data_IF_920707810286
#
_entry.id   IF_920707810286
#
_cell.length_a   1.000
_cell.length_b   1.000
_cell.length_c   1.000
_cell.angle_alpha   90.00
_cell.angle_beta   90.00
_cell.angle_gamma   90.00
#
_symmetry.space_group_name_H-M   'P 1'
#
loop_
_entity.id
_entity.type
_entity.pdbx_description
1 polymer ?
#
# COMPACT_ATOMS: atom_id res chain seq x y z
N UNK A 1 6.05 2.57 -3.43
CA UNK A 1 5.27 2.30 -4.58
C UNK A 1 5.44 3.34 -5.94
N UNK A 2 5.13 3.23 -7.19
CA UNK A 2 4.99 4.01 -7.93
C UNK A 2 3.38 4.39 -8.42
N UNK A 3 2.85 5.44 -8.71
CA UNK A 3 1.96 6.37 -9.20
C UNK A 3 1.44 5.69 -10.30
N UNK A 4 0.27 5.25 -10.71
CA UNK A 4 -0.25 4.69 -12.13
C UNK A 4 -0.60 5.94 -12.62
N UNK A 5 -0.50 5.64 -14.07
CA UNK A 5 -0.79 6.70 -15.09
C UNK A 5 -1.76 6.18 -15.54
N UNK A 6 -2.85 7.32 -15.64
CA UNK A 6 -4.31 6.68 -16.30
C UNK A 6 -4.59 6.68 -17.72
N UNK A 7 -3.60 6.55 -18.30
CA UNK A 7 -3.54 6.87 -20.05
C UNK A 7 -2.83 5.14 -20.19
N UNK A 8 -1.89 4.59 -19.34
CA UNK A 8 -1.06 3.56 -19.71
C UNK A 8 -1.69 1.81 -18.61
N UNK A 9 -1.62 2.77 -17.77
CA UNK A 9 -2.36 1.78 -16.80
C UNK A 9 -3.57 1.69 -15.88
N UNK A 10 -4.54 1.89 -16.85
CA UNK A 10 -5.78 1.24 -16.55
C UNK A 10 -6.27 0.55 -18.10
N UNK A 11 -6.38 -0.44 -17.43
CA UNK A 11 -6.74 -1.76 -18.91
C UNK A 11 -8.04 -2.40 -18.54
N UNK A 12 -8.83 -2.72 -19.50
CA UNK A 12 -9.75 -3.34 -19.67
C UNK A 12 -9.54 -5.23 -19.49
N UNK A 13 -10.67 -5.97 -18.71
CA UNK A 13 -10.47 -7.30 -18.55
C UNK A 13 -9.92 -7.99 -19.69
N UNK A 14 -10.58 -8.14 -20.82
CA UNK A 14 -10.48 -8.21 -22.20
C UNK A 14 -8.93 -8.73 -22.64
N UNK A 15 -8.35 -7.21 -22.43
CA UNK A 15 -6.75 -6.95 -22.77
C UNK A 15 -5.98 -7.78 -22.05
N UNK A 16 -6.06 -7.50 -20.65
CA UNK A 16 -5.39 -8.19 -19.64
C UNK A 16 -5.20 -9.89 -19.76
N UNK A 17 -6.46 -10.13 -20.02
CA UNK A 17 -6.65 -12.09 -20.20
C UNK A 17 -5.54 -12.26 -21.29
N UNK A 18 -5.86 -11.82 -22.58
CA UNK A 18 -4.56 -11.98 -23.86
C UNK A 18 -3.63 -11.39 -23.02
N UNK A 19 -2.63 -10.97 -22.61
CA UNK A 19 -1.36 -10.49 -22.31
C UNK A 19 -0.52 -10.76 -20.69
N UNK A 20 -1.59 -11.71 -20.14
CA UNK A 20 -1.48 -12.01 -18.58
C UNK A 20 0.27 -11.76 -18.16
N UNK A 21 0.93 -12.34 -19.00
CA UNK A 21 2.05 -12.58 -19.14
C UNK A 21 2.74 -11.50 -18.82
N UNK A 22 2.68 -10.54 -19.77
CA UNK A 22 3.18 -9.35 -20.10
C UNK A 22 2.93 -8.10 -19.14
N UNK A 23 1.44 -8.55 -18.94
CA UNK A 23 1.39 -7.42 -17.72
C UNK A 23 1.79 -7.62 -16.12
N UNK A 24 1.91 -8.92 -15.69
CA UNK A 24 2.91 -9.46 -14.58
C UNK A 24 3.98 -8.62 -14.71
N UNK A 25 4.99 -9.13 -15.94
CA UNK A 25 5.96 -8.20 -16.20
C UNK A 25 6.18 -6.92 -15.62
N UNK A 26 5.36 -5.96 -16.32
CA UNK A 26 4.87 -4.81 -16.49
C UNK A 26 4.94 -4.22 -14.91
N UNK A 27 3.90 -4.89 -14.27
CA UNK A 27 4.24 -4.34 -12.91
C UNK A 27 5.03 -4.77 -11.92
N UNK A 28 6.04 -5.69 -12.36
CA UNK A 28 6.84 -6.00 -11.74
C UNK A 28 8.25 -5.39 -11.78
N UNK A 29 8.30 -5.01 -13.36
CA UNK A 29 9.40 -4.11 -13.40
C UNK A 29 9.22 -2.76 -13.30
N UNK A 30 7.91 -2.27 -13.18
CA UNK A 30 7.54 -0.56 -12.83
C UNK A 30 7.05 -0.60 -12.18
N UNK A 31 6.91 -1.17 -10.85
CA UNK A 31 6.22 -1.23 -9.50
C UNK A 31 5.33 0.05 -10.06
N UNK A 32 4.57 -0.18 -11.12
CA UNK A 32 3.15 0.61 -10.90
C UNK A 32 2.37 -0.37 -10.68
N UNK A 33 0.99 -0.03 -10.22
CA UNK A 33 -0.17 -1.05 -10.12
C UNK A 33 -1.14 -0.57 -11.62
N UNK A 34 -1.78 -1.99 -12.16
CA UNK A 34 -2.66 -2.16 -13.26
C UNK A 34 -4.18 -1.94 -13.23
N UNK A 35 -5.20 -0.99 -13.06
CA UNK A 35 -6.08 -1.07 -12.68
C UNK A 35 -7.15 -1.79 -13.60
N UNK A 36 -7.74 -3.09 -13.53
CA UNK A 36 -8.04 -3.64 -14.47
C UNK A 36 -9.84 -3.74 -14.44
N UNK A 37 -10.44 -2.83 -15.67
CA UNK A 37 -11.63 -2.42 -15.42
C UNK A 37 -12.65 -3.65 -16.79
N UNK A 38 -13.73 -4.15 -16.27
CA UNK A 38 -14.79 -4.66 -16.80
C UNK A 38 -15.95 -3.68 -17.11
N UNK A 39 -16.62 -3.75 -17.95
CA UNK A 39 -17.97 -2.99 -18.89
C UNK A 39 -17.91 -1.84 -17.82
N UNK A 40 -16.61 -1.22 -18.32
CA UNK A 40 -16.56 0.24 -17.85
C UNK A 40 -16.61 0.35 -16.46
N UNK A 41 -16.35 -0.37 -15.52
CA UNK A 41 -15.97 -0.37 -14.37
C UNK A 41 -14.62 -0.77 -13.56
N UNK A 42 -14.23 -0.07 -12.55
CA UNK A 42 -12.33 -0.98 -11.93
C UNK A 42 -13.19 -1.69 -11.15
N UNK A 43 -12.72 -3.50 -11.35
CA UNK A 43 -13.08 -4.39 -10.51
C UNK A 43 -12.10 -5.01 -10.13
N UNK A 44 -10.50 -4.84 -10.31
CA UNK A 44 -9.70 -5.17 -9.18
C UNK A 44 -8.38 -4.37 -10.01
N UNK A 45 -7.29 -4.74 -9.25
CA UNK A 45 -5.60 -4.02 -8.93
C UNK A 45 -5.04 -5.43 -9.40
N UNK A 46 -3.59 -5.16 -10.43
CA UNK A 46 -2.99 -6.11 -10.58
C UNK A 46 -1.49 -5.07 -9.90
N UNK A 47 -1.01 -5.89 -9.06
CA UNK A 47 -0.13 -5.17 -8.06
C UNK A 47 1.38 -6.00 -8.09
N UNK A 48 2.73 -6.24 -7.67
CA UNK A 48 3.74 -6.65 -7.73
C UNK A 48 3.60 -7.23 -6.41
N UNK A 49 3.93 -8.13 -6.06
CA UNK A 49 4.16 -9.18 -4.67
C UNK A 49 4.78 -8.04 -3.52
N UNK A 50 6.21 -7.78 -3.82
CA UNK A 50 6.76 -7.12 -3.21
C UNK A 50 6.06 -5.93 -2.90
N UNK A 51 5.08 -5.07 -3.82
CA UNK A 51 4.78 -3.81 -3.14
C UNK A 51 3.84 -4.29 -2.30
N UNK A 52 2.96 -5.17 -3.01
CA UNK A 52 1.73 -5.76 -1.98
C UNK A 52 2.44 -5.66 -0.17
N UNK A 53 3.39 -6.88 -0.50
CA UNK A 53 3.97 -6.95 1.04
C UNK A 53 4.60 -5.91 1.78
N UNK A 54 5.26 -4.85 1.03
CA UNK A 54 5.52 -3.54 1.77
C UNK A 54 4.50 -2.47 2.11
N UNK A 55 3.14 -2.62 1.42
CA UNK A 55 1.83 -2.22 1.76
C UNK A 55 1.43 -2.39 3.05
N UNK A 56 1.44 -4.11 3.24
CA UNK A 56 0.62 -4.74 4.60
C UNK A 56 1.82 -4.44 6.06
N UNK A 57 3.33 -4.64 5.83
CA UNK A 57 4.22 -3.73 6.66
C UNK A 57 3.68 -2.75 6.86
N UNK A 58 3.55 -1.49 6.27
CA UNK A 58 3.45 -0.05 6.31
C UNK A 58 1.88 0.03 7.24
N UNK A 59 0.63 -0.82 6.94
CA UNK A 59 -0.44 -1.07 7.66
C UNK A 59 -0.35 -1.21 8.88
N UNK A 60 0.69 -2.62 8.99
CA UNK A 60 1.06 -3.18 10.56
C UNK A 60 1.95 -2.13 11.24
N UNK A 61 2.34 -1.38 10.81
CA UNK A 61 3.48 -0.34 11.53
C UNK A 61 2.45 0.58 11.99
N UNK A 62 1.51 1.12 11.47
CA UNK A 62 0.12 2.00 11.88
C UNK A 62 -0.14 1.74 12.45
N UNK A 63 -0.96 0.52 12.37
CA UNK A 63 -1.81 0.12 13.54
C UNK A 63 -1.11 -0.56 14.63
N UNK A 64 -0.07 -0.77 14.97
CA UNK A 64 1.02 -0.79 16.67
C UNK A 64 0.93 0.90 17.12
N UNK A 65 1.65 1.61 15.79
CA UNK A 65 1.66 3.31 16.57
C UNK A 65 0.52 3.51 16.96
N UNK A 66 -0.49 3.45 16.70
CA UNK A 66 -2.09 3.77 17.01
C UNK A 66 -2.70 3.30 18.27
N UNK A 67 -2.10 2.03 18.10
CA UNK A 67 -2.62 1.54 19.24
C UNK A 67 -2.11 1.90 20.62
N UNK A 68 -0.28 2.02 20.37
CA UNK A 68 0.45 2.46 21.30
C UNK A 68 -0.25 3.64 21.95
N UNK A 69 -0.30 4.73 20.70
CA UNK A 69 -0.52 6.11 21.29
C UNK A 69 -2.13 6.25 22.13
N UNK A 70 -2.90 4.91 21.76
CA UNK A 70 -4.24 4.99 22.47
C UNK A 70 -4.05 4.22 24.03
N UNK A 71 -3.13 3.06 24.16
CA UNK A 71 -2.99 3.01 25.24
C UNK A 71 -2.39 4.08 26.41
N UNK A 72 -1.48 5.34 25.61
CA UNK A 72 -0.51 5.82 26.31
C UNK A 72 -1.63 7.37 26.91
N UNK A 73 -2.71 7.26 26.04
CA UNK A 73 -3.70 8.25 26.46
C UNK A 73 -4.96 8.03 27.48
N UNK A 74 -5.30 6.47 27.35
CA UNK A 74 -5.47 6.14 28.31
C UNK A 74 -5.37 5.98 29.72
N UNK A 75 -3.76 6.01 29.98
CA UNK A 75 -3.69 5.55 31.50
C UNK A 75 -2.74 6.11 32.02
N UNK A 76 -1.14 6.66 30.93
CA UNK A 76 -0.24 6.73 31.14
C UNK A 76 0.42 8.42 30.88
N UNK A 77 -0.32 8.98 31.36
CA UNK A 77 -0.08 10.88 31.03
C UNK A 77 1.39 10.90 31.36
N UNK A 78 2.23 10.56 32.32
CA UNK A 78 3.20 11.03 32.69
C UNK A 78 4.23 11.15 31.73
N UNK A 79 4.02 10.04 31.02
CA UNK A 79 5.37 9.96 29.72
C UNK A 79 5.09 10.24 28.14
N UNK A 80 3.99 10.50 27.91
CA UNK A 80 3.26 10.61 26.84
C UNK A 80 4.48 11.46 25.80
N UNK A 81 5.01 12.44 26.44
CA UNK A 81 5.41 13.10 25.40
C UNK A 81 7.00 12.25 25.06
N UNK A 82 7.39 11.73 26.00
CA UNK A 82 8.61 11.03 25.68
C UNK A 82 8.14 9.90 24.51
N UNK A 83 7.36 8.76 24.80
CA UNK A 83 6.62 8.06 24.24
C UNK A 83 6.04 8.65 22.72
N UNK A 84 5.73 9.92 22.63
CA UNK A 84 5.92 10.54 21.10
C UNK A 84 7.28 10.28 20.60
N UNK A 85 7.99 10.98 21.03
CA UNK A 85 9.18 10.81 20.68
C UNK A 85 9.91 9.59 19.92
N UNK A 86 9.55 8.64 20.96
CA UNK A 86 9.75 7.14 20.51
C UNK A 86 9.51 6.64 19.50
N UNK A 87 8.24 7.19 19.18
CA UNK A 87 7.24 6.91 18.07
C UNK A 87 7.31 7.39 16.80
N UNK A 88 8.35 8.58 16.84
CA UNK A 88 8.43 9.92 15.42
C UNK A 88 9.85 8.96 15.33
N UNK A 89 10.54 8.62 16.18
CA UNK A 89 11.95 7.97 15.71
C UNK A 89 11.55 6.65 15.21
N UNK A 90 10.95 5.89 15.25
CA UNK A 90 10.28 4.81 14.69
C UNK A 90 9.53 4.93 13.19
N UNK A 91 9.73 6.13 13.05
CA UNK A 91 8.70 6.66 11.85
C UNK A 91 9.83 6.97 10.70
N UNK A 92 10.70 7.45 11.34
CA UNK A 92 11.83 7.97 10.58
C UNK A 92 12.89 7.02 10.32
N UNK A 93 13.03 6.06 11.01
CA UNK A 93 13.66 4.83 10.82
C UNK A 93 13.50 4.06 9.24
#
# INVERSE_FOLDING_TARGET
>A
MQRLKIDQDIKPLSEIRTGIANFIKQVHDTKRPVIITQHGKSVAVLLDVHEYEAMQEKLELLSDIQASLAQLEAGQGVAHERAKEQVLERLSE
#
